data_IF_029466848418
#
_entry.id   IF_029466848418
#
_cell.length_a   1.000
_cell.length_b   1.000
_cell.length_c   1.000
_cell.angle_alpha   90.00
_cell.angle_beta   90.00
_cell.angle_gamma   90.00
#
_symmetry.space_group_name_H-M   'P 1'
#
loop_
_entity.id
_entity.type
_entity.pdbx_description
1 polymer ?
#
# COMPACT_ATOMS: atom_id res chain seq x y z
N UNK A 1 18.78 -22.73 6.81
CA UNK A 1 18.84 -21.20 7.63
C UNK A 1 18.29 -20.98 8.83
N UNK A 2 19.32 -21.15 10.43
CA UNK A 2 18.45 -21.56 11.71
C UNK A 2 18.36 -19.36 11.92
N UNK A 3 16.96 -18.81 11.82
CA UNK A 3 16.60 -17.64 12.24
C UNK A 3 17.06 -17.31 13.48
N UNK A 4 17.72 -15.98 13.30
CA UNK A 4 18.13 -15.10 14.66
C UNK A 4 19.79 -14.93 14.65
N UNK A 5 20.82 -15.68 13.78
CA UNK A 5 22.00 -15.61 14.18
C UNK A 5 22.18 -13.89 14.09
N UNK A 6 21.65 -13.38 13.48
CA UNK A 6 21.90 -11.93 12.92
C UNK A 6 21.65 -10.97 14.40
N UNK A 7 21.08 -11.72 15.16
CA UNK A 7 20.69 -11.06 16.88
C UNK A 7 21.83 -11.12 17.87
N UNK A 8 22.47 -12.05 17.34
CA UNK A 8 24.28 -12.55 18.85
C UNK A 8 24.83 -11.37 18.52
N UNK A 9 25.23 -10.81 20.43
CA UNK A 9 25.73 -9.96 20.71
C UNK A 9 26.56 -9.56 19.86
N UNK A 10 27.98 -10.61 19.23
CA UNK A 10 29.03 -10.52 18.38
C UNK A 10 29.03 -9.86 16.85
N UNK A 11 27.38 -10.02 16.48
CA UNK A 11 26.76 -9.08 15.51
C UNK A 11 26.44 -7.80 15.38
N UNK A 12 25.67 -7.37 16.66
CA UNK A 12 25.72 -6.21 17.26
C UNK A 12 26.39 -5.22 17.46
N UNK A 13 27.68 -5.60 18.13
CA UNK A 13 29.06 -5.00 18.71
C UNK A 13 29.94 -4.98 17.21
N UNK A 14 29.44 -5.01 16.25
CA UNK A 14 30.25 -4.65 15.07
C UNK A 14 29.48 -3.10 14.48
N UNK A 15 28.05 -2.87 15.07
CA UNK A 15 27.78 -1.55 14.35
C UNK A 15 27.92 -0.48 15.02
N UNK A 16 28.48 0.88 15.06
CA UNK A 16 28.30 1.65 16.10
C UNK A 16 27.07 2.76 15.34
N UNK A 17 26.13 1.94 14.61
CA UNK A 17 25.21 3.11 14.50
C UNK A 17 23.75 2.29 15.51
N UNK A 18 24.37 1.22 16.41
CA UNK A 18 23.09 1.05 17.25
C UNK A 18 22.46 2.05 17.95
N UNK A 19 22.18 3.20 17.98
CA UNK A 19 21.39 4.49 18.19
C UNK A 19 20.71 5.10 16.92
N UNK A 20 20.01 4.96 16.15
CA UNK A 20 19.10 5.65 14.64
C UNK A 20 18.35 6.32 15.93
N UNK A 21 18.85 7.56 16.04
CA UNK A 21 17.81 8.18 16.51
C UNK A 21 16.31 8.69 15.60
N UNK A 22 16.43 8.03 14.98
CA UNK A 22 15.22 8.16 13.94
C UNK A 22 14.25 7.99 14.70
N UNK A 23 13.78 6.87 15.47
CA UNK A 23 13.23 6.22 15.87
C UNK A 23 11.89 7.25 17.35
N UNK A 24 13.31 8.62 18.16
CA UNK A 24 13.10 9.21 18.72
C UNK A 24 11.99 10.30 18.27
N UNK A 25 12.49 10.53 16.74
CA UNK A 25 11.87 11.15 15.44
C UNK A 25 10.05 11.24 15.51
N UNK A 26 10.31 9.70 14.74
CA UNK A 26 9.41 9.28 14.83
C UNK A 26 7.90 9.14 15.82
N UNK A 27 8.60 9.24 17.44
CA UNK A 27 7.79 9.52 18.38
C UNK A 27 7.20 10.89 18.55
N UNK A 28 7.31 11.69 17.94
CA UNK A 28 6.66 12.92 18.29
C UNK A 28 5.51 13.34 17.66
N UNK A 29 4.28 13.05 18.37
CA UNK A 29 3.60 13.62 17.69
C UNK A 29 3.10 14.20 16.28
N UNK A 30 4.04 15.72 16.02
CA UNK A 30 4.02 16.56 15.61
C UNK A 30 4.49 16.26 13.99
N UNK A 31 5.39 14.84 14.23
CA UNK A 31 5.98 14.23 13.32
C UNK A 31 5.35 13.32 12.45
N UNK A 32 4.31 12.77 13.14
CA UNK A 32 3.14 11.29 12.89
C UNK A 32 2.46 12.57 12.55
N UNK A 33 1.82 13.63 12.73
CA UNK A 33 0.48 14.33 12.18
C UNK A 33 0.75 14.74 10.70
N UNK A 34 2.48 15.25 10.84
CA UNK A 34 2.82 16.16 9.26
C UNK A 34 2.89 15.00 8.09
N UNK A 35 3.47 14.26 8.54
CA UNK A 35 4.08 12.92 7.59
C UNK A 35 2.25 12.30 7.86
N UNK A 36 1.39 12.06 8.27
CA UNK A 36 -0.20 11.71 7.74
C UNK A 36 -0.49 12.85 6.89
N UNK A 37 -0.85 14.04 7.12
CA UNK A 37 -1.07 14.73 6.38
C UNK A 37 -0.59 14.91 4.83
N UNK A 38 0.87 14.87 4.85
CA UNK A 38 1.77 15.04 3.86
C UNK A 38 1.40 13.70 2.71
N UNK A 39 1.00 12.73 3.13
CA UNK A 39 0.87 11.45 2.87
C UNK A 39 -0.73 11.60 2.08
N UNK A 40 -1.81 12.39 3.14
CA UNK A 40 -2.92 12.33 2.88
C UNK A 40 -3.22 13.19 1.59
N UNK A 41 -2.19 14.33 1.59
CA UNK A 41 -2.22 15.21 0.34
C UNK A 41 -1.58 14.58 -1.00
N UNK A 42 -0.66 14.00 -0.67
CA UNK A 42 -0.15 13.45 -2.06
C UNK A 42 -1.00 12.44 -2.72
N UNK A 43 -1.47 11.58 -1.38
CA UNK A 43 -2.64 10.39 -1.93
C UNK A 43 -3.62 11.17 -2.69
N UNK A 44 -4.10 11.94 -2.37
CA UNK A 44 -5.80 12.70 -2.82
C UNK A 44 -5.53 13.15 -4.19
N UNK A 45 -4.04 14.06 -4.29
CA UNK A 45 -3.55 14.13 -6.22
C UNK A 45 -3.47 12.76 -7.42
N UNK A 46 -3.20 12.02 -6.05
CA UNK A 46 -3.06 10.52 -7.27
C UNK A 46 -4.63 9.97 -7.42
N UNK A 47 -5.49 10.25 -6.32
CA UNK A 47 -6.76 10.00 -6.59
C UNK A 47 -7.79 10.84 -7.05
N UNK A 48 -7.36 12.02 -6.95
CA UNK A 48 -7.90 12.95 -8.58
C UNK A 48 -7.78 13.11 -9.74
N UNK A 49 -6.62 12.28 -9.85
CA UNK A 49 -6.05 12.17 -11.30
C UNK A 49 -6.64 10.54 -11.67
N UNK A 50 -6.81 10.23 -10.83
CA UNK A 50 -7.75 8.69 -11.26
C UNK A 50 -9.01 8.36 -11.22
N UNK A 51 -9.94 9.52 -10.67
CA UNK A 51 -11.02 10.03 -10.50
C UNK A 51 -11.16 10.48 -12.13
N UNK A 52 -10.80 11.59 -12.47
CA UNK A 52 -10.91 12.52 -13.51
C UNK A 52 -10.52 11.11 -15.02
N UNK A 53 -9.77 10.38 -14.72
CA UNK A 53 -8.90 9.40 -16.26
C UNK A 53 -10.15 8.39 -16.28
N UNK A 54 -10.74 7.70 -15.28
CA UNK A 54 -12.17 6.95 -14.67
C UNK A 54 -13.20 7.27 -14.84
N UNK A 55 -13.31 8.76 -15.19
CA UNK A 55 -14.90 9.08 -15.51
C UNK A 55 -14.59 9.03 -17.37
N UNK A 56 -13.85 9.04 -17.62
CA UNK A 56 -13.55 8.56 -19.48
C UNK A 56 -13.24 7.69 -19.62
N UNK A 57 -12.89 6.56 -18.89
CA UNK A 57 -12.65 5.13 -19.39
C UNK A 57 -12.81 3.89 -18.10
N UNK A 58 -13.35 3.26 -18.83
CA UNK A 58 -13.32 2.20 -17.72
C UNK A 58 -12.10 1.34 -16.51
N UNK A 59 -11.37 2.12 -17.19
CA UNK A 59 -9.85 1.17 -16.71
C UNK A 59 -8.69 2.27 -16.38
N UNK A 60 -7.80 2.21 -15.88
CA UNK A 60 -6.64 3.26 -16.23
C UNK A 60 -6.62 2.97 -17.63
N UNK A 61 -5.96 2.00 -17.78
CA UNK A 61 -5.78 1.45 -19.63
C UNK A 61 -6.44 1.85 -20.13
N UNK A 62 -7.40 2.72 -20.35
CA UNK A 62 -8.70 2.53 -21.28
C UNK A 62 -10.12 2.04 -20.99
N UNK A 63 -10.81 1.18 -22.20
CA UNK A 63 -11.73 1.05 -22.07
C UNK A 63 -12.10 -1.09 -21.78
N UNK A 64 -10.41 -1.42 -21.49
CA UNK A 64 -10.14 -2.63 -21.25
C UNK A 64 -9.35 -2.77 -20.19
N UNK A 65 -9.42 -3.97 -19.19
CA UNK A 65 -8.41 -4.03 -18.08
C UNK A 65 -7.30 -4.66 -18.52
N UNK A 66 -6.18 -3.83 -18.07
CA UNK A 66 -4.57 -3.74 -19.17
C UNK A 66 -3.62 -3.94 -17.84
N UNK A 67 -2.17 -3.93 -17.96
CA UNK A 67 -1.19 -3.84 -17.00
C UNK A 67 -1.35 -2.83 -16.05
N UNK A 68 -1.70 -2.01 -16.13
CA UNK A 68 -2.10 -0.76 -15.51
C UNK A 68 -2.86 -0.92 -14.14
N UNK A 69 -4.29 -1.52 -14.50
CA UNK A 69 -4.71 -2.08 -13.81
C UNK A 69 -4.27 -3.34 -12.48
N UNK A 70 -3.09 -4.26 -13.43
CA UNK A 70 -2.95 -4.88 -12.51
C UNK A 70 -1.69 -5.15 -11.59
N UNK A 71 -1.34 -3.65 -11.53
CA UNK A 71 -0.04 -3.31 -11.13
C UNK A 71 -0.50 -3.02 -9.59
N UNK A 72 -1.97 -2.50 -9.69
CA UNK A 72 -2.66 -1.81 -8.39
C UNK A 72 -3.03 -2.77 -7.58
N UNK A 73 -3.61 -4.75 -7.89
CA UNK A 73 -4.16 -5.17 -7.01
C UNK A 73 -2.89 -5.80 -5.69
N UNK A 74 -1.62 -5.63 -5.26
CA UNK A 74 -1.34 -5.66 -4.11
C UNK A 74 -1.62 -4.47 -3.35
N UNK A 75 -0.96 -3.82 -4.11
CA UNK A 75 -0.93 -2.32 -3.18
C UNK A 75 -2.42 -1.85 -2.27
N UNK A 76 -3.56 -1.91 -3.71
CA UNK A 76 -4.83 -1.50 -3.00
C UNK A 76 -5.51 -2.59 -2.30
N UNK A 77 -5.08 -3.71 -2.46
CA UNK A 77 -5.86 -4.84 -1.32
C UNK A 77 -5.11 -4.75 0.07
N UNK A 78 -4.12 -4.11 -0.22
CA UNK A 78 -3.56 -3.53 1.53
C UNK A 78 -4.25 -2.45 2.17
N UNK A 79 -4.21 -1.71 1.28
CA UNK A 79 -4.78 -0.48 1.21
C UNK A 79 -6.43 -0.40 1.73
N UNK A 80 -6.82 -1.19 1.04
CA UNK A 80 -8.69 -1.39 1.80
C UNK A 80 -8.67 -2.20 3.25
N UNK A 81 -7.65 -2.83 3.84
CA UNK A 81 -7.73 -2.81 4.87
C UNK A 81 -7.12 -1.99 6.07
N UNK A 82 -6.78 -0.90 5.80
CA UNK A 82 -6.47 0.32 6.36
C UNK A 82 -7.44 1.34 6.45
N UNK A 83 -6.75 2.27 7.08
CA UNK A 83 -8.36 3.77 6.89
C UNK A 83 -8.37 4.22 5.96
N UNK A 84 -6.86 4.30 5.40
CA UNK A 84 -7.34 4.97 3.42
C UNK A 84 -8.31 4.17 2.85
N UNK A 85 -9.34 3.20 3.18
CA UNK A 85 -10.16 2.89 2.54
C UNK A 85 -10.84 3.72 1.97
N UNK A 86 -11.34 4.64 3.32
CA UNK A 86 -12.18 5.66 3.19
C UNK A 86 -11.89 6.90 2.07
N UNK A 87 -10.90 7.17 1.93
CA UNK A 87 -10.37 8.03 0.88
C UNK A 87 -10.79 7.45 -0.78
N UNK A 88 -10.62 6.28 -1.06
CA UNK A 88 -11.24 5.53 -2.20
C UNK A 88 -12.65 5.82 -2.14
N UNK A 89 -13.64 5.67 -1.02
CA UNK A 89 -14.76 5.21 -1.29
C UNK A 89 -14.97 6.79 -0.71
N UNK A 90 -14.66 7.87 -0.95
CA UNK A 90 -14.83 9.08 -1.53
C UNK A 90 -14.97 9.36 -3.06
N UNK A 91 -14.27 9.00 -3.61
CA UNK A 91 -14.42 9.01 -4.89
C UNK A 91 -14.68 8.03 -5.67
N UNK A 92 -16.11 8.28 -6.81
CA UNK A 92 -16.99 7.36 -6.91
C UNK A 92 -16.30 6.37 -7.87
N UNK A 93 -16.13 7.24 -9.14
CA UNK A 93 -15.29 6.30 -10.34
C UNK A 93 -14.04 5.22 -9.78
N UNK A 94 -12.83 5.62 -8.84
CA UNK A 94 -11.79 5.03 -8.20
C UNK A 94 -12.75 3.95 -7.33
N UNK A 95 -13.78 4.21 -7.05
CA UNK A 95 -13.93 3.01 -5.87
C UNK A 95 -14.94 1.88 -6.30
N UNK A 96 -15.66 1.87 -7.60
CA UNK A 96 -16.33 1.46 -8.48
C UNK A 96 -14.95 0.61 -9.23
N UNK A 97 -13.85 1.12 -9.55
CA UNK A 97 -12.77 0.44 -10.18
C UNK A 97 -12.07 -0.25 -9.35
N UNK A 98 -11.55 0.25 -8.04
CA UNK A 98 -10.89 -0.71 -7.27
C UNK A 98 -12.17 -2.24 -6.64
N UNK A 99 -13.67 -2.01 -7.34
CA UNK A 99 -14.85 -3.03 -6.74
C UNK A 99 -14.30 -4.33 -8.20
N UNK A 100 -14.32 -3.14 -9.11
CA UNK A 100 -13.89 -4.32 -9.84
C UNK A 100 -12.81 -4.93 -10.34
N UNK A 101 -11.58 -4.20 -10.54
CA UNK A 101 -10.22 -5.06 -10.36
C UNK A 101 -9.86 -6.12 -9.16
N UNK A 102 -11.02 -5.88 -7.83
CA UNK A 102 -10.80 -7.08 -6.98
C UNK A 102 -11.62 -8.23 -7.21
N UNK A 103 -12.93 -8.01 -7.52
CA UNK A 103 -13.57 -8.83 -8.08
C UNK A 103 -13.30 -10.00 -9.25
N UNK A 104 -12.83 -9.15 -10.21
CA UNK A 104 -12.48 -9.78 -11.23
C UNK A 104 -11.37 -10.69 -11.99
N UNK A 105 -10.74 -11.43 -10.73
CA UNK A 105 -9.68 -12.57 -10.49
C UNK A 105 -9.65 -13.57 -9.13
N UNK A 106 -9.92 -14.84 -9.54
CA UNK A 106 -9.75 -15.62 -8.51
C UNK A 106 -8.15 -16.05 -9.04
N UNK A 107 -7.83 -16.20 -9.34
CA UNK A 107 -6.00 -16.08 -10.16
C UNK A 107 -5.48 -15.06 -8.58
N UNK A 108 -6.02 -13.89 -7.98
CA UNK A 108 -5.44 -13.10 -7.12
C UNK A 108 -5.76 -13.48 -5.81
N UNK A 109 -7.04 -14.61 -5.59
CA UNK A 109 -7.62 -15.23 -4.26
C UNK A 109 -6.45 -16.24 -4.02
N UNK A 110 -5.76 -17.05 -5.04
CA UNK A 110 -5.12 -18.07 -5.23
C UNK A 110 -3.33 -17.46 -4.72
N UNK A 111 -2.90 -16.48 -5.35
CA UNK A 111 -1.94 -15.78 -4.45
C UNK A 111 -1.85 -15.59 -3.15
N UNK A 112 -2.89 -15.10 -2.71
CA UNK A 112 -3.31 -14.94 -1.12
C UNK A 112 -2.41 -16.24 -0.32
N UNK A 113 -3.34 -17.21 -0.67
CA UNK A 113 -3.20 -18.33 -0.06
C UNK A 113 -1.49 -18.83 -0.09
N UNK A 114 -0.92 -18.81 -1.35
CA UNK A 114 0.52 -19.19 -1.47
C UNK A 114 1.37 -18.29 -0.21
N UNK A 115 0.75 -16.64 -0.59
CA UNK A 115 1.66 -16.07 0.22
C UNK A 115 1.18 -16.11 2.36
N UNK A 116 0.47 -16.52 2.67
CA UNK A 116 -0.06 -16.83 3.84
C UNK A 116 -0.18 -18.18 4.35
N UNK A 117 0.51 -19.51 3.32
CA UNK A 117 0.48 -20.31 3.65
C UNK A 117 1.42 -21.18 2.98
N UNK A 118 2.56 -21.71 3.69
CA UNK A 118 3.55 -22.18 4.03
C UNK A 118 4.84 -22.18 5.16
N UNK A 119 4.75 -21.99 5.94
CA UNK A 119 5.52 -22.85 7.41
C UNK A 119 4.37 -22.87 9.05
#
# INVERSE_FOLDING_TARGET
>A
MRGGEHKKESFLALNPFGQVPLFQLLKTEIFSSLLWRNLKLKFGTILDVYETRLGQSKYLGGDCFSLADLHHLPTTHYLMETQAKKLFECCPNVSAWVADITAIRPAWELTKVVAMGTH
#
